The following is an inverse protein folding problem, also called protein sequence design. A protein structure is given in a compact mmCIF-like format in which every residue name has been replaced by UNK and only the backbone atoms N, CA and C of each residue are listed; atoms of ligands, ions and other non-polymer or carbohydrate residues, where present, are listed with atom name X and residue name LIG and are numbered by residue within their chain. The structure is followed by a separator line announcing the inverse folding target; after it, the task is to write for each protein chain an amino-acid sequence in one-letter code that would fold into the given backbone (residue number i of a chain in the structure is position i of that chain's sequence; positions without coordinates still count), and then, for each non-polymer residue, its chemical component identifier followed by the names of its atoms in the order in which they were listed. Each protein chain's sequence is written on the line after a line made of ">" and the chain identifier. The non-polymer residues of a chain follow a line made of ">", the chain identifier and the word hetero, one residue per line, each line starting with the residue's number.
data_IF_322254201228
#
_entry.id   IF_322254201228
#
_cell.length_a   1.000
_cell.length_b   1.000
_cell.length_c   1.000
_cell.angle_alpha   90.00
_cell.angle_beta   90.00
_cell.angle_gamma   90.00
#
_symmetry.space_group_name_H-M   'P 1'
#
loop_
_entity.id
_entity.type
_entity.pdbx_description
1 polymer ?
#
# COMPACT_ATOMS: atom_id res chain seq x y z
N UNK A 1 -5.46 35.84 18.53
CA UNK A 1 -5.67 36.83 19.69
C UNK A 1 -5.97 35.08 21.17
N UNK A 2 -4.57 35.62 22.08
CA UNK A 2 -5.12 34.07 23.14
C UNK A 2 -4.21 33.06 22.88
N UNK A 3 -2.85 32.88 22.85
CA UNK A 3 -2.32 32.74 24.74
C UNK A 3 -2.78 31.15 24.99
N UNK A 4 -1.96 30.60 25.35
CA UNK A 4 -0.45 30.26 25.98
C UNK A 4 -0.51 29.65 27.25
N UNK A 5 -0.04 28.76 27.47
CA UNK A 5 0.64 28.04 29.22
C UNK A 5 1.62 27.04 28.71
N UNK A 6 2.42 27.33 29.31
CA UNK A 6 4.20 26.72 29.09
C UNK A 6 4.62 26.22 30.46
N UNK A 7 4.78 25.23 31.12
CA UNK A 7 5.56 24.83 32.03
C UNK A 7 6.63 23.92 32.24
N UNK A 8 8.08 24.69 32.90
CA UNK A 8 8.78 24.77 33.10
C UNK A 8 9.25 23.98 34.41
N UNK A 9 10.58 23.09 34.16
CA UNK A 9 11.34 22.43 34.99
C UNK A 9 11.83 22.99 36.54
N UNK A 10 11.96 21.85 37.24
CA UNK A 10 12.64 22.01 38.22
C UNK A 10 13.43 20.85 39.05
N UNK A 11 14.74 21.22 38.78
CA UNK A 11 15.57 20.10 39.47
C UNK A 11 16.23 20.95 40.91
N UNK A 12 16.43 20.08 41.99
CA UNK A 12 16.35 20.55 43.41
C UNK A 12 18.20 19.50 43.72
N UNK A 13 19.23 20.87 43.59
CA UNK A 13 20.21 20.37 44.83
C UNK A 13 20.43 21.31 45.73
N UNK A 14 20.33 20.40 47.52
CA UNK A 14 21.22 20.49 48.41
C UNK A 14 21.81 20.64 48.78
N UNK A 15 22.64 21.67 49.26
CA UNK A 15 24.01 21.90 49.72
C UNK A 15 24.36 21.73 51.47
N UNK A 16 25.24 21.28 51.61
CA UNK A 16 26.44 21.56 52.77
C UNK A 16 27.30 20.94 53.28
N UNK A 17 27.79 22.07 53.88
CA UNK A 17 29.15 22.74 53.89
C UNK A 17 29.69 22.17 55.20
N UNK A 18 30.96 21.98 55.33
CA UNK A 18 32.02 22.12 56.16
C UNK A 18 32.01 21.93 57.95
N UNK A 19 33.36 21.51 57.87
CA UNK A 19 34.01 21.61 59.64
C UNK A 19 34.99 21.00 60.04
N UNK A 20 36.35 21.05 59.80
CA UNK A 20 37.22 21.55 61.15
C UNK A 20 37.33 20.44 61.92
N UNK A 21 38.67 19.89 62.37
CA UNK A 21 39.80 19.82 61.96
C UNK A 21 40.96 19.54 63.39
N UNK A 22 41.91 18.84 63.28
CA UNK A 22 43.13 18.23 64.12
C UNK A 22 43.09 17.23 65.01
N UNK A 23 44.12 16.81 64.68
CA UNK A 23 45.48 15.64 65.14
C UNK A 23 45.31 15.66 66.79
N UNK A 24 45.59 14.16 66.88
CA UNK A 24 46.55 14.14 68.40
C UNK A 24 46.58 12.19 68.31
N UNK A 25 48.16 12.24 68.35
CA UNK A 25 48.65 10.71 68.49
C UNK A 25 48.64 10.16 69.52
N UNK A 26 49.04 8.76 70.33
CA UNK A 26 49.67 8.36 71.01
C UNK A 26 49.18 6.48 70.81
N UNK A 27 50.34 5.70 70.70
CA UNK A 27 50.77 4.33 71.44
C UNK A 27 49.91 3.49 72.08
N UNK A 28 49.92 2.05 71.81
CA UNK A 28 51.10 1.46 71.25
C UNK A 28 50.52 0.25 72.57
N UNK A 29 50.88 -0.95 72.08
CA UNK A 29 50.25 -2.62 72.49
C UNK A 29 49.29 -3.61 72.18
N UNK A 30 49.68 -4.88 71.88
CA UNK A 30 50.53 -6.05 71.47
C UNK A 30 49.46 -6.97 71.19
N UNK A 31 50.92 -8.16 70.39
CA UNK A 31 50.79 -9.55 70.28
C UNK A 31 50.11 -10.02 70.21
N UNK A 32 49.84 -11.04 69.11
CA UNK A 32 50.07 -12.47 69.21
C UNK A 32 49.28 -13.59 67.89
N UNK A 33 50.40 -14.15 66.96
CA UNK A 33 50.80 -15.15 66.30
C UNK A 33 49.42 -15.48 65.78
N UNK A 34 49.12 -15.99 63.87
CA UNK A 34 50.08 -17.29 63.74
C UNK A 34 50.00 -17.29 61.84
N UNK A 35 51.28 -17.20 61.89
CA UNK A 35 52.01 -17.87 60.60
C UNK A 35 51.05 -19.13 60.14
N UNK A 36 50.05 -19.45 59.35
CA UNK A 36 49.76 -20.72 58.04
C UNK A 36 49.61 -20.20 56.85
N UNK A 37 50.92 -20.70 55.56
CA UNK A 37 50.88 -21.16 54.49
C UNK A 37 49.84 -20.90 53.35
N UNK A 38 50.20 -20.19 52.12
CA UNK A 38 49.95 -20.62 50.94
C UNK A 38 48.59 -20.78 50.68
N UNK A 39 48.32 -19.99 49.63
CA UNK A 39 47.95 -20.25 48.38
C UNK A 39 47.76 -18.84 47.50
N UNK A 40 49.01 -19.01 46.14
CA UNK A 40 48.87 -17.79 45.12
C UNK A 40 47.60 -17.69 44.53
N UNK A 41 47.82 -16.11 45.11
CA UNK A 41 46.68 -15.20 44.47
C UNK A 41 47.72 -15.21 43.30
N UNK A 42 47.45 -15.96 41.93
CA UNK A 42 47.29 -15.61 40.51
C UNK A 42 46.86 -14.04 40.75
N UNK A 43 47.62 -13.23 40.08
CA UNK A 43 47.62 -12.20 38.79
C UNK A 43 47.56 -13.06 37.44
N UNK A 44 45.97 -13.01 37.37
CA UNK A 44 45.66 -13.11 35.93
C UNK A 44 45.45 -11.68 35.58
N UNK A 45 46.70 -11.17 34.65
CA UNK A 45 46.54 -10.61 34.24
C UNK A 45 45.99 -10.78 33.19
N UNK A 46 44.49 -10.00 33.13
CA UNK A 46 43.61 -10.24 32.08
C UNK A 46 43.90 -9.84 30.22
N UNK A 47 45.11 -10.94 30.14
CA UNK A 47 45.15 -10.59 28.42
C UNK A 47 43.99 -10.66 27.90
N UNK A 48 43.81 -9.46 26.77
CA UNK A 48 42.57 -9.33 25.74
C UNK A 48 42.85 -10.75 25.44
N UNK A 49 41.63 -11.51 25.66
CA UNK A 49 41.80 -12.84 25.14
C UNK A 49 41.30 -12.81 23.38
N UNK A 50 42.06 -13.15 22.50
CA UNK A 50 41.71 -13.29 20.56
C UNK A 50 40.19 -12.86 20.95
N UNK A 51 39.18 -13.87 21.41
CA UNK A 51 38.33 -13.55 21.37
C UNK A 51 36.86 -12.32 21.42
N UNK A 52 38.35 -11.37 22.62
CA UNK A 52 37.77 -10.13 22.54
C UNK A 52 37.71 -9.40 21.89
N UNK A 53 39.09 -9.82 20.99
CA UNK A 53 39.24 -8.84 19.72
C UNK A 53 38.31 -9.04 18.18
N UNK A 54 38.06 -10.55 18.97
CA UNK A 54 36.93 -10.78 18.12
C UNK A 54 35.71 -10.24 18.02
N UNK A 55 35.06 -10.18 19.10
CA UNK A 55 33.97 -9.48 19.27
C UNK A 55 33.60 -8.07 19.22
N UNK A 56 35.25 -7.47 20.03
CA UNK A 56 34.99 -5.63 19.28
C UNK A 56 34.63 -5.90 17.26
N UNK A 57 35.18 -6.23 16.86
CA UNK A 57 35.44 -6.15 15.64
C UNK A 57 34.03 -6.81 15.20
N UNK A 58 32.96 -7.85 15.76
CA UNK A 58 31.86 -8.26 14.93
C UNK A 58 30.66 -7.44 15.59
N UNK A 59 31.12 -6.76 17.19
CA UNK A 59 30.54 -5.29 17.55
C UNK A 59 30.56 -4.32 16.85
N UNK A 60 31.46 -3.96 16.08
CA UNK A 60 31.28 -2.89 15.17
C UNK A 60 30.72 -3.17 14.02
N UNK A 61 30.79 -4.42 13.46
CA UNK A 61 30.22 -4.79 11.99
C UNK A 61 28.61 -4.85 12.05
N UNK A 62 28.16 -5.57 13.50
CA UNK A 62 26.99 -5.33 13.63
C UNK A 62 26.37 -4.24 13.60
N UNK A 63 27.48 -3.20 14.34
CA UNK A 63 26.56 -1.93 14.59
C UNK A 63 26.55 -0.89 13.25
N UNK A 64 27.51 -1.11 12.29
CA UNK A 64 27.34 -0.75 10.88
C UNK A 64 26.60 -1.60 10.09
N UNK A 65 26.15 -2.94 10.28
CA UNK A 65 25.02 -3.61 9.54
C UNK A 65 23.35 -3.04 10.45
N UNK A 66 23.33 -2.40 11.43
CA UNK A 66 22.33 -1.79 12.02
C UNK A 66 22.43 -0.65 11.48
N UNK A 67 23.18 0.82 11.33
CA UNK A 67 23.03 1.86 11.12
C UNK A 67 22.57 1.62 9.44
N UNK A 68 23.43 0.86 8.47
CA UNK A 68 22.84 0.25 7.07
C UNK A 68 21.06 0.03 7.09
N UNK A 69 20.78 -0.99 7.81
CA UNK A 69 19.68 -1.33 8.08
C UNK A 69 18.21 -0.31 8.27
N UNK A 70 18.86 0.83 9.26
CA UNK A 70 17.95 1.78 9.53
C UNK A 70 18.07 2.66 8.18
N UNK A 71 19.16 2.91 7.82
CA UNK A 71 18.82 3.55 6.87
C UNK A 71 18.09 2.94 6.02
N UNK A 72 17.98 2.02 5.29
CA UNK A 72 17.27 0.92 4.36
C UNK A 72 15.73 1.06 4.73
N UNK A 73 15.55 1.06 6.23
CA UNK A 73 14.04 0.85 6.58
C UNK A 73 13.57 2.26 6.61
N UNK A 74 14.24 3.22 6.72
CA UNK A 74 13.99 5.10 6.44
C UNK A 74 13.83 5.10 5.46
N UNK A 75 14.31 4.56 4.44
CA UNK A 75 14.02 4.77 2.22
C UNK A 75 13.06 4.04 2.59
N UNK A 76 12.69 2.68 2.72
CA UNK A 76 11.25 1.86 2.36
C UNK A 76 10.51 2.63 2.91
N UNK A 77 10.19 2.76 4.50
CA UNK A 77 8.89 3.67 4.90
C UNK A 77 8.81 4.91 4.02
N UNK A 78 9.48 5.64 3.46
CA UNK A 78 9.70 7.15 2.51
C UNK A 78 9.01 6.73 1.50
N UNK A 79 9.55 5.82 0.60
CA UNK A 79 8.97 4.44 -0.80
C UNK A 79 7.84 4.87 -0.43
N UNK A 80 7.26 3.98 0.58
CA UNK A 80 5.85 3.26 0.71
C UNK A 80 4.53 4.56 1.48
N UNK A 81 5.18 5.74 1.77
CA UNK A 81 4.50 6.85 2.04
C UNK A 81 3.96 7.16 0.74
N UNK A 82 4.85 7.30 -0.13
CA UNK A 82 4.46 8.05 -1.62
C UNK A 82 3.76 7.08 -2.61
N UNK A 83 4.23 5.58 -2.43
CA UNK A 83 3.10 4.84 -3.58
C UNK A 83 2.18 3.58 -2.83
N UNK A 84 2.18 3.79 -1.69
CA UNK A 84 0.93 2.73 -0.79
C UNK A 84 -0.33 3.01 -1.53
N UNK A 85 -1.36 4.82 -1.60
CA UNK A 85 -2.26 4.65 -2.26
C UNK A 85 -1.98 4.19 -3.93
N UNK A 86 -1.32 4.11 -4.23
CA UNK A 86 -1.21 3.57 -5.72
C UNK A 86 -1.38 2.16 -6.02
N UNK A 87 -0.70 1.48 -4.83
CA UNK A 87 -0.60 0.03 -4.30
C UNK A 87 -1.85 -0.30 -4.39
N UNK A 88 -2.55 -0.05 -3.21
CA UNK A 88 -3.91 -0.62 -3.27
C UNK A 88 -4.99 0.02 -4.10
N UNK A 89 -4.74 0.91 -5.01
CA UNK A 89 -5.89 1.06 -5.85
C UNK A 89 -5.79 0.08 -7.06
N UNK A 90 -4.44 -0.29 -7.64
CA UNK A 90 -3.53 -1.30 -8.46
C UNK A 90 -4.79 -2.16 -7.74
N UNK A 91 -4.21 -3.51 -6.50
CA UNK A 91 -4.75 -4.31 -6.41
C UNK A 91 -5.95 -4.69 -6.15
N UNK A 92 -7.07 -3.29 -5.84
CA UNK A 92 -7.88 -3.50 -5.29
C UNK A 92 -8.73 -3.28 -7.29
N UNK A 93 -9.05 -2.94 -8.10
CA UNK A 93 -8.67 -2.85 -9.45
C UNK A 93 -8.50 -4.53 -10.04
N UNK A 94 -7.32 -4.91 -9.41
CA UNK A 94 -6.83 -6.05 -10.43
C UNK A 94 -7.90 -7.04 -9.43
N UNK A 95 -8.50 -7.17 -8.25
CA UNK A 95 -8.85 -8.16 -7.89
C UNK A 95 -10.39 -7.96 -8.18
N UNK A 96 -10.78 -7.17 -8.80
CA UNK A 96 -12.38 -7.01 -9.04
C UNK A 96 -12.19 -6.86 -10.73
N UNK A 97 -11.08 -7.34 -11.54
CA UNK A 97 -11.12 -7.59 -12.86
C UNK A 97 -11.00 -9.30 -13.07
N UNK A 98 -10.63 -9.86 -11.72
CA UNK A 98 -10.35 -11.42 -11.61
C UNK A 98 -11.35 -11.97 -11.42
N UNK A 99 -12.56 -11.30 -10.71
CA UNK A 99 -13.84 -11.55 -10.60
C UNK A 99 -14.48 -10.64 -10.75
N UNK A 100 -14.90 -10.13 -12.16
CA UNK A 100 -15.97 -9.17 -12.55
C UNK A 100 -17.79 -9.53 -11.58
N UNK A 101 -17.99 -8.56 -11.08
CA UNK A 101 -19.41 -8.70 -9.81
C UNK A 101 -19.73 -7.61 -9.75
N UNK A 102 -20.82 -7.18 -9.32
CA UNK A 102 -21.45 -6.16 -8.92
C UNK A 102 -20.96 -5.47 -8.04
N UNK A 103 -20.50 -6.34 -6.97
CA UNK A 103 -19.90 -5.80 -5.75
C UNK A 103 -19.35 -5.31 -5.84
N UNK A 104 -18.10 -6.23 -6.57
CA UNK A 104 -17.18 -4.84 -6.84
C UNK A 104 -16.62 -4.00 -7.75
N UNK A 105 -18.03 -3.80 -8.45
CA UNK A 105 -17.87 -2.59 -8.99
C UNK A 105 -17.45 -1.23 -8.54
N UNK A 106 -18.72 -1.31 -6.92
CA UNK A 106 -18.17 -0.61 -6.00
C UNK A 106 -16.66 0.45 -5.76
N UNK A 107 -15.82 -1.02 -5.58
CA UNK A 107 -14.42 -0.65 -5.51
C UNK A 107 -14.01 -0.29 -6.66
N UNK A 108 -14.13 -0.26 -7.72
CA UNK A 108 -13.63 0.16 -9.01
C UNK A 108 -14.40 1.27 -9.24
N UNK A 109 -15.07 1.78 -8.80
CA UNK A 109 -16.06 3.24 -8.93
C UNK A 109 -14.94 4.50 -8.08
N UNK A 110 -15.08 3.64 -6.54
CA UNK A 110 -14.08 4.31 -5.50
C UNK A 110 -12.50 4.69 -6.26
N UNK A 111 -11.81 3.65 -6.45
CA UNK A 111 -10.34 3.97 -6.52
C UNK A 111 -10.71 4.73 -8.38
N UNK A 112 -11.04 4.69 -8.95
CA UNK A 112 -11.54 5.26 -10.20
C UNK A 112 -11.23 6.42 -10.06
N UNK A 113 -12.02 7.30 -9.30
CA UNK A 113 -12.04 8.42 -8.65
C UNK A 113 -11.41 9.00 -7.59
N UNK A 114 -10.85 8.33 -6.68
CA UNK A 114 -9.78 8.71 -5.69
C UNK A 114 -8.54 8.70 -6.64
N UNK A 115 -8.02 8.12 -7.55
CA UNK A 115 -6.32 8.15 -8.36
C UNK A 115 -6.67 9.87 -8.92
N UNK A 116 -7.52 10.44 -9.97
CA UNK A 116 -7.46 11.90 -10.01
C UNK A 116 -7.98 12.88 -9.04
N UNK A 117 -8.71 12.47 -7.69
CA UNK A 117 -9.10 13.77 -7.10
C UNK A 117 -8.36 13.17 -5.63
N UNK A 118 -7.24 13.56 -5.49
CA UNK A 118 -6.16 13.08 -4.46
C UNK A 118 -6.88 13.41 -3.17
N UNK A 119 -7.82 14.55 -2.99
CA UNK A 119 -8.56 14.83 -1.50
C UNK A 119 -9.99 13.80 -1.46
N UNK A 120 -9.82 12.67 -2.44
CA UNK A 120 -10.99 11.90 -2.03
C UNK A 120 -10.44 10.63 -1.84
N UNK A 121 -8.86 10.74 -1.53
CA UNK A 121 -8.09 9.41 -1.06
C UNK A 121 -8.23 8.61 -0.33
N UNK A 122 -8.65 9.76 0.94
CA UNK A 122 -8.54 9.27 2.76
C UNK A 122 -10.16 8.34 2.78
N UNK A 123 -11.44 9.16 1.80
CA UNK A 123 -12.39 9.04 2.20
C UNK A 123 -12.57 7.70 1.33
N UNK A 124 -12.12 7.59 0.33
CA UNK A 124 -11.51 6.26 -0.36
C UNK A 124 -11.41 4.61 -0.05
N UNK A 125 -10.61 4.80 0.82
CA UNK A 125 -9.74 3.89 1.86
C UNK A 125 -10.62 3.22 2.73
N UNK A 126 -11.22 4.32 3.52
CA UNK A 126 -11.98 4.29 4.82
C UNK A 126 -13.56 3.62 3.92
N UNK A 127 -14.31 3.77 2.76
CA UNK A 127 -15.02 3.17 2.16
C UNK A 127 -15.10 1.98 1.70
N UNK A 128 -13.92 1.90 1.28
CA UNK A 128 -13.21 0.66 0.49
C UNK A 128 -12.67 -0.68 1.64
N UNK A 129 -12.66 -0.20 2.59
CA UNK A 129 -12.30 -0.92 4.04
C UNK A 129 -13.71 -1.42 4.36
N UNK A 130 -14.83 -0.34 4.77
CA UNK A 130 -16.10 -1.01 5.34
C UNK A 130 -16.43 -1.86 4.24
N UNK A 131 -16.60 -1.76 2.71
CA UNK A 131 -17.22 -2.25 1.60
C UNK A 131 -16.56 -3.76 1.20
N UNK A 132 -15.23 -3.75 1.39
CA UNK A 132 -14.38 -5.32 1.18
C UNK A 132 -14.82 -6.08 2.48
N UNK A 133 -15.31 -5.55 3.74
CA UNK A 133 -15.32 -6.17 4.98
C UNK A 133 -17.07 -6.42 4.80
N UNK A 134 -18.20 -5.98 3.91
CA UNK A 134 -19.14 -6.45 3.70
C UNK A 134 -19.02 -7.89 3.08
N UNK A 135 -18.26 -7.29 1.79
CA UNK A 135 -18.31 -8.59 1.00
C UNK A 135 -17.55 -10.18 1.44
N UNK A 136 -16.28 -9.85 2.63
CA UNK A 136 -16.37 -10.90 2.71
C UNK A 136 -17.21 -11.73 4.07
N UNK A 137 -17.93 -10.79 4.85
CA UNK A 137 -19.05 -11.46 5.58
C UNK A 137 -20.56 -11.76 4.81
N UNK A 138 -20.37 -11.04 3.49
CA UNK A 138 -21.42 -11.98 2.48
C UNK A 138 -21.24 -13.29 1.98
N UNK A 139 -19.91 -13.20 1.46
CA UNK A 139 -19.34 -14.46 1.09
C UNK A 139 -18.95 -15.69 1.94
N UNK A 140 -18.87 -15.50 3.26
CA UNK A 140 -18.80 -16.05 4.66
C UNK A 140 -20.52 -16.57 4.49
N UNK A 141 -20.94 -15.60 5.25
CA UNK A 141 -22.35 -15.96 5.30
C UNK A 141 -23.26 -16.92 4.15
N UNK A 142 -22.47 -16.67 2.82
CA UNK A 142 -23.09 -17.72 2.39
C UNK A 142 -22.80 -19.55 1.79
N UNK A 143 -21.60 -19.18 2.29
CA UNK A 143 -21.29 -20.59 2.84
C UNK A 143 -21.76 -21.52 3.52
N UNK A 144 -22.57 -21.11 4.35
CA UNK A 144 -23.10 -21.94 5.56
C UNK A 144 -24.02 -23.14 4.86
N UNK A 145 -24.11 -24.03 5.50
CA UNK A 145 -25.25 -25.34 4.84
C UNK A 145 -26.44 -25.19 4.49
N UNK A 146 -27.29 -23.85 5.65
CA UNK A 146 -28.52 -23.50 5.03
C UNK A 146 -28.56 -22.98 4.12
N UNK A 147 -28.20 -22.47 3.45
CA UNK A 147 -27.85 -21.64 2.03
C UNK A 147 -27.83 -22.66 0.69
N UNK A 148 -29.03 -22.80 0.29
CA UNK A 148 -29.18 -23.51 -1.06
C UNK A 148 -29.02 -23.06 -1.91
N UNK A 149 -28.27 -23.20 -3.25
CA UNK A 149 -28.23 -22.05 -4.70
C UNK A 149 -29.70 -23.18 -5.02
N UNK A 150 -29.49 -24.68 -5.19
CA UNK A 150 -30.71 -25.36 -5.93
C UNK A 150 -31.89 -24.19 -5.61
N UNK A 151 -32.50 -23.98 -4.76
CA UNK A 151 -33.63 -23.02 -4.20
C UNK A 151 -33.99 -21.94 -4.69
N UNK A 152 -32.52 -21.28 -5.35
CA UNK A 152 -32.86 -19.99 -5.94
C UNK A 152 -32.50 -20.07 -7.17
N UNK A 153 -32.09 -21.26 -8.08
CA UNK A 153 -31.52 -20.65 -9.03
C UNK A 153 -32.79 -20.72 -10.51
N UNK A 154 -32.39 -19.96 -11.34
CA UNK A 154 -33.56 -20.18 -12.20
C UNK A 154 -33.00 -21.17 -13.68
N UNK A 155 -33.85 -21.50 -14.28
CA UNK A 155 -33.67 -22.29 -15.14
C UNK A 155 -34.56 -21.72 -16.45
N UNK A 156 -33.17 -21.63 -17.73
CA UNK A 156 -33.50 -20.44 -18.95
C UNK A 156 -34.04 -21.80 -19.64
N UNK A 157 -35.29 -21.38 -20.37
CA UNK A 157 -35.06 -22.35 -21.25
C UNK A 157 -34.90 -22.24 -22.53
N UNK A 158 -34.67 -23.47 -23.33
CA UNK A 158 -33.98 -22.80 -24.67
C UNK A 158 -34.73 -21.96 -25.59
N UNK A 159 -34.69 -21.07 -26.05
CA UNK A 159 -35.63 -20.63 -27.19
C UNK A 159 -35.38 -21.41 -28.33
N UNK A 160 -36.76 -21.43 -29.01
CA UNK A 160 -36.89 -21.95 -30.29
C UNK A 160 -35.84 -21.60 -31.32
N UNK A 161 -35.45 -22.56 -31.93
CA UNK A 161 -34.80 -22.32 -33.47
C UNK A 161 -34.57 -21.42 -34.36
N UNK A 162 -36.01 -20.89 -34.41
CA UNK A 162 -36.53 -19.70 -35.16
C UNK A 162 -36.66 -18.49 -34.59
N UNK A 163 -36.35 -18.31 -33.73
CA UNK A 163 -35.86 -16.73 -32.97
C UNK A 163 -34.24 -16.46 -32.78
N UNK A 164 -33.83 -17.51 -32.78
CA UNK A 164 -31.90 -17.36 -32.90
C UNK A 164 -31.23 -17.65 -33.68
N UNK A 165 -30.13 -16.73 -34.33
CA UNK A 165 -29.58 -17.17 -35.46
C UNK A 165 -28.39 -18.02 -35.47
N UNK A 166 -27.93 -19.17 -33.85
CA UNK A 166 -27.27 -19.85 -33.21
C UNK A 166 -27.38 -21.12 -33.07
N UNK A 167 -26.76 -21.60 -33.79
CA UNK A 167 -26.65 -23.14 -33.59
C UNK A 167 -27.29 -24.46 -32.05
N UNK A 168 -27.71 -25.36 -32.44
CA UNK A 168 -28.40 -25.29 -31.40
C UNK A 168 -27.41 -25.80 -30.31
N UNK A 169 -26.34 -26.31 -31.01
CA UNK A 169 -25.28 -27.30 -30.04
C UNK A 169 -24.31 -25.77 -29.17
N UNK A 170 -24.04 -24.80 -29.93
CA UNK A 170 -23.68 -23.54 -29.34
C UNK A 170 -24.29 -22.41 -28.39
N UNK A 171 -25.82 -23.06 -28.51
CA UNK A 171 -26.48 -22.76 -27.40
C UNK A 171 -26.66 -22.95 -26.13
N UNK A 172 -26.74 -24.70 -26.64
CA UNK A 172 -26.50 -26.00 -24.80
C UNK A 172 -24.75 -25.60 -24.17
N UNK A 173 -24.12 -25.26 -25.14
CA UNK A 173 -22.45 -24.76 -24.36
C UNK A 173 -22.26 -23.42 -24.15
N UNK A 174 -23.55 -22.64 -24.08
CA UNK A 174 -23.66 -21.15 -23.55
C UNK A 174 -23.79 -21.09 -21.84
N UNK A 175 -23.23 -20.06 -21.59
CA UNK A 175 -23.36 -20.07 -19.65
C UNK A 175 -24.14 -20.19 -19.11
N UNK A 176 -25.60 -19.71 -19.92
CA UNK A 176 -27.06 -19.43 -19.39
C UNK A 176 -27.52 -20.61 -19.44
N UNK A 177 -27.61 -21.45 -20.31
CA UNK A 177 -28.57 -22.71 -20.89
C UNK A 177 -27.46 -23.96 -20.01
N UNK A 178 -26.59 -23.84 -20.08
CA UNK A 178 -25.49 -24.95 -19.53
C UNK A 178 -26.07 -25.57 -18.34
N UNK A 179 -26.16 -24.74 -17.15
CA UNK A 179 -26.57 -25.22 -15.89
C UNK A 179 -27.61 -24.33 -15.47
N UNK A 180 -28.33 -24.55 -14.17
CA UNK A 180 -29.36 -23.72 -13.35
C UNK A 180 -28.54 -22.20 -12.98
N UNK A 181 -29.01 -21.17 -13.79
CA UNK A 181 -28.20 -19.38 -13.54
C UNK A 181 -28.82 -19.42 -11.70
N UNK A 182 -27.50 -19.33 -11.11
CA UNK A 182 -27.41 -18.50 -9.64
C UNK A 182 -27.74 -17.26 -9.79
N UNK A 183 -28.61 -16.42 -9.44
CA UNK A 183 -28.49 -14.84 -9.49
C UNK A 183 -27.71 -14.45 -8.61
N UNK A 184 -26.92 -14.86 -7.48
CA UNK A 184 -25.63 -14.79 -6.74
C UNK A 184 -24.80 -14.11 -7.11
N UNK A 185 -24.51 -15.26 -8.10
CA UNK A 185 -23.11 -15.46 -8.91
C UNK A 185 -22.79 -13.93 -9.93
N UNK A 186 -24.35 -13.08 -10.47
CA UNK A 186 -23.81 -12.07 -11.01
C UNK A 186 -23.64 -10.71 -9.50
N UNK A 187 -23.97 -10.70 -8.11
CA UNK A 187 -23.50 -9.84 -7.67
C UNK A 187 -22.19 -10.65 -6.76
N UNK A 188 -21.10 -11.89 -7.61
CA UNK A 188 -19.67 -11.61 -7.02
C UNK A 188 -20.30 -13.18 -5.91
N UNK A 189 -21.23 -13.71 -5.41
CA UNK A 189 -21.26 -14.53 -4.35
C UNK A 189 -21.35 -16.19 -4.99
N UNK A 190 -20.98 -16.92 -4.96
CA UNK A 190 -20.99 -18.23 -5.15
C UNK A 190 -20.28 -19.22 -3.96
N UNK A 191 -20.65 -20.53 -4.38
CA UNK A 191 -20.63 -21.42 -2.79
C UNK A 191 -18.84 -22.04 -3.79
N UNK A 192 -18.03 -22.07 -2.31
CA UNK A 192 -16.78 -22.91 -3.31
C UNK A 192 -16.34 -23.85 -2.32
N UNK A 193 -15.86 -24.63 -2.47
CA UNK A 193 -14.87 -25.87 -1.70
C UNK A 193 -13.98 -24.95 -0.45
N UNK A 194 -13.49 -24.39 -0.18
CA UNK A 194 -13.03 -23.36 0.83
C UNK A 194 -13.34 -22.03 0.51
N UNK A 195 -13.75 -22.02 2.01
CA UNK A 195 -14.36 -20.71 2.41
C UNK A 195 -12.94 -19.38 2.47
N UNK A 196 -11.63 -19.83 3.05
CA UNK A 196 -10.47 -18.92 3.04
C UNK A 196 -9.84 -19.11 1.31
N UNK A 197 -10.27 -20.30 0.80
CA UNK A 197 -9.47 -19.98 -0.52
C UNK A 197 -10.20 -18.50 -1.61
N UNK A 198 -11.52 -18.76 -1.46
CA UNK A 198 -13.00 -18.05 -2.39
C UNK A 198 -12.86 -16.41 -1.87
N UNK A 199 -12.17 -16.35 -0.35
CA UNK A 199 -12.16 -14.61 -0.21
C UNK A 199 -10.75 -14.50 0.24
N UNK A 200 -10.28 -15.22 -0.35
CA UNK A 200 -8.02 -14.84 -0.16
C UNK A 200 -7.91 -13.11 -1.00
N UNK A 201 -9.02 -13.01 -1.88
CA UNK A 201 -8.35 -11.85 -2.75
C UNK A 201 -8.85 -10.92 -2.05
N UNK A 202 -9.90 -11.14 -1.34
CA UNK A 202 -10.72 -9.71 -0.85
C UNK A 202 -9.79 -9.54 0.68
N UNK A 203 -9.52 -10.80 1.41
CA UNK A 203 -8.39 -10.48 2.34
C UNK A 203 -7.31 -9.87 1.85
N UNK A 204 -6.64 -9.60 1.00
CA UNK A 204 -5.35 -9.39 0.76
C UNK A 204 -5.89 -7.79 0.31
N UNK A 205 -6.78 -7.65 -0.12
CA UNK A 205 -7.40 -6.19 -0.59
C UNK A 205 -7.48 -5.46 0.95
N UNK A 206 -8.11 -6.09 2.02
CA UNK A 206 -8.02 -5.45 3.06
C UNK A 206 -7.09 -5.48 4.03
N UNK A 207 -6.23 -6.52 3.90
CA UNK A 207 -4.55 -6.12 4.26
C UNK A 207 -3.72 -5.24 3.68
N UNK A 208 -4.18 -4.90 2.47
CA UNK A 208 -3.12 -3.81 1.95
C UNK A 208 -4.01 -2.49 2.45
N UNK A 209 -5.34 -2.12 2.78
CA UNK A 209 -5.67 -1.29 3.16
C UNK A 209 -5.82 -1.00 4.23
N UNK A 210 -5.61 -1.86 5.45
CA UNK A 210 -4.79 -1.79 7.07
C UNK A 210 -3.28 -1.55 6.82
N UNK A 211 -2.89 -1.83 6.23
CA UNK A 211 -1.01 -1.57 5.63
C UNK A 211 -1.18 -0.02 5.23
N UNK A 212 -2.09 0.10 4.37
CA UNK A 212 -2.04 1.99 4.09
C UNK A 212 -1.93 2.58 5.40
N UNK A 213 -2.99 2.55 6.09
CA UNK A 213 -3.56 3.29 7.40
C UNK A 213 -2.13 2.94 8.52
N UNK A 214 -1.70 1.74 8.38
CA UNK A 214 -0.32 1.78 9.24
C UNK A 214 0.95 2.18 8.68
N UNK A 215 0.94 2.54 6.94
CA UNK A 215 2.10 3.33 7.09
C UNK A 215 1.93 4.59 7.14
N UNK A 216 0.77 5.61 6.92
CA UNK A 216 0.21 6.49 7.31
C UNK A 216 0.18 6.99 8.82
N UNK A 217 -0.13 6.16 9.67
CA UNK A 217 0.06 6.09 11.22
C UNK A 217 1.42 6.38 11.51
N UNK A 218 2.66 5.39 10.65
CA UNK A 218 3.82 5.28 11.16
C UNK A 218 4.48 6.51 10.83
N UNK A 219 4.21 6.90 9.71
CA UNK A 219 5.11 8.24 9.04
C UNK A 219 4.15 9.70 9.94
N UNK A 220 3.34 9.56 10.62
CA UNK A 220 2.69 10.53 11.38
C UNK A 220 3.40 10.50 12.50
N UNK A 221 3.20 9.21 13.27
CA UNK A 221 4.44 9.20 14.44
C UNK A 221 5.73 10.18 14.02
N UNK A 222 6.55 9.03 13.50
CA UNK A 222 7.36 9.69 12.61
C UNK A 222 8.32 11.28 12.60
N UNK A 223 7.54 11.25 12.38
CA UNK A 223 7.59 13.40 12.13
C UNK A 223 7.04 13.84 13.49
N UNK A 224 5.87 13.27 14.27
CA UNK A 224 6.13 13.84 15.18
C UNK A 224 6.90 13.64 16.88
N UNK A 225 7.63 12.93 16.48
CA UNK A 225 8.97 12.30 17.20
C UNK A 225 9.87 13.34 16.75
N UNK A 226 10.23 13.53 15.65
CA UNK A 226 11.39 14.46 14.88
C UNK A 226 11.14 15.84 15.11
N UNK A 227 9.47 15.74 15.66
CA UNK A 227 9.28 17.30 16.05
C UNK A 227 9.20 18.68 14.51
N UNK A 228 8.84 17.34 13.40
CA UNK A 228 8.88 17.97 12.02
C UNK A 228 7.69 18.05 11.39
N UNK A 229 7.38 18.65 10.94
CA UNK A 229 6.50 18.81 9.35
C UNK A 229 6.38 17.80 8.41
N UNK A 230 5.67 17.09 7.85
CA UNK A 230 6.01 16.52 6.32
C UNK A 230 6.45 17.87 5.16
N UNK A 231 7.82 16.75 4.46
CA UNK A 231 8.28 17.70 3.64
C UNK A 231 7.26 18.24 2.41
N UNK A 232 6.95 19.88 2.27
CA UNK A 232 6.15 20.10 1.28
C UNK A 232 6.28 19.50 -0.20
N UNK A 233 7.38 19.23 -0.56
CA UNK A 233 7.93 18.33 -1.82
C UNK A 233 7.68 16.66 -1.31
N UNK A 234 6.90 16.04 -1.33
CA UNK A 234 7.40 14.54 -1.42
C UNK A 234 8.68 14.06 -2.79
N UNK A 235 9.40 14.08 -1.81
CA UNK A 235 10.55 13.21 -2.66
C UNK A 235 11.67 12.21 -1.90
N UNK A 236 11.97 11.18 -2.13
CA UNK A 236 12.99 9.55 -1.35
C UNK A 236 13.73 10.54 -1.24
N UNK A 237 14.84 11.05 -2.10
CA UNK A 237 16.13 11.56 -1.49
C UNK A 237 16.31 13.37 -1.30
N UNK A 238 15.74 13.76 -0.34
CA UNK A 238 15.46 15.55 -0.39
C UNK A 238 17.14 16.25 0.15
N UNK A 239 18.03 15.26 -0.44
CA UNK A 239 19.29 15.89 -0.31
C UNK A 239 20.16 16.20 -1.70
N UNK A 240 18.85 15.52 -3.20
CA UNK A 240 19.00 15.56 -4.31
C UNK A 240 17.79 16.27 -5.23
N UNK A 241 18.54 17.36 -5.03
CA UNK A 241 18.51 18.77 -5.95
C UNK A 241 18.66 19.24 -7.45
N UNK A 242 18.27 19.93 -7.72
CA UNK A 242 18.58 20.75 -9.15
C UNK A 242 19.94 20.95 -9.91
N UNK A 243 20.97 21.28 -8.52
CA UNK A 243 22.13 22.10 -8.60
C UNK A 243 22.92 20.91 -8.45
N UNK A 244 22.75 20.23 -7.60
CA UNK A 244 23.67 18.78 -7.38
C UNK A 244 23.40 17.20 -8.70
N UNK A 245 22.79 18.13 -9.40
CA UNK A 245 22.34 16.89 -10.91
C UNK A 245 23.65 16.27 -11.19
N UNK A 246 24.63 17.34 -11.64
CA UNK A 246 25.45 17.98 -12.72
C UNK A 246 27.05 17.31 -11.87
N UNK A 247 26.95 16.82 -10.67
CA UNK A 247 27.96 16.66 -9.85
C UNK A 247 28.44 15.25 -9.99
N UNK A 248 27.45 14.11 -10.77
CA UNK A 248 27.98 13.08 -11.04
C UNK A 248 26.55 12.08 -11.42
N UNK A 249 27.50 11.01 -11.38
CA UNK A 249 26.34 9.60 -11.66
C UNK A 249 25.14 9.26 -10.68
N UNK A 250 25.93 9.71 -9.61
CA UNK A 250 24.95 8.97 -8.26
C UNK A 250 24.06 10.26 -8.09
N UNK A 251 24.35 11.30 -7.66
CA UNK A 251 23.02 12.39 -7.51
C UNK A 251 22.08 12.36 -8.44
N UNK A 252 23.02 12.37 -10.04
CA UNK A 252 22.02 12.43 -11.18
C UNK A 252 20.73 11.26 -11.08
N UNK A 253 21.38 9.61 -10.77
CA UNK A 253 20.23 8.77 -10.57
C UNK A 253 19.04 9.00 -8.90
N UNK A 254 19.68 9.53 -8.20
CA UNK A 254 18.93 10.01 -7.09
C UNK A 254 17.74 11.41 -7.41
N UNK A 255 18.25 12.12 -8.31
CA UNK A 255 17.40 13.27 -8.92
C UNK A 255 16.25 12.25 -9.90
N UNK A 256 16.81 11.79 -10.64
CA UNK A 256 15.91 11.18 -11.52
C UNK A 256 15.05 10.26 -10.75
N UNK A 257 15.20 9.07 -9.57
CA UNK A 257 14.54 8.60 -8.88
C UNK A 257 13.54 9.52 -8.34
N UNK A 258 14.40 10.74 -7.60
CA UNK A 258 12.68 11.77 -7.22
C UNK A 258 11.69 12.47 -8.50
N UNK A 259 12.59 12.87 -9.32
CA UNK A 259 11.54 13.31 -10.45
C UNK A 259 11.60 13.12 -11.45
N UNK A 260 11.60 11.75 -12.00
CA UNK A 260 11.09 10.88 -13.19
C UNK A 260 10.08 11.50 -13.54
N UNK A 261 8.50 11.36 -12.94
CA UNK A 261 7.38 11.56 -13.38
C UNK A 261 6.82 12.98 -13.37
N UNK A 262 7.60 13.62 -12.45
CA UNK A 262 7.71 15.24 -12.62
C UNK A 262 8.04 16.04 -14.17
N UNK A 263 9.57 15.28 -14.53
CA UNK A 263 10.17 15.93 -15.69
C UNK A 263 9.32 15.11 -17.35
N UNK A 264 9.27 13.90 -17.20
CA UNK A 264 8.69 12.88 -18.21
C UNK A 264 7.13 12.51 -18.50
N UNK A 265 6.32 13.20 -17.04
CA UNK A 265 5.35 12.35 -16.84
C UNK A 265 4.18 12.16 -18.00
N UNK A 266 4.00 13.46 -18.76
CA UNK A 266 3.34 13.68 -20.20
C UNK A 266 3.45 12.59 -21.41
N UNK A 267 4.99 12.76 -21.28
CA UNK A 267 5.40 11.73 -22.86
C UNK A 267 5.22 10.04 -21.80
N UNK A 268 5.37 9.66 -20.64
CA UNK A 268 4.93 8.31 -20.23
C UNK A 268 3.01 8.47 -20.25
N UNK A 269 2.18 9.51 -20.18
CA UNK A 269 1.11 8.66 -19.85
C UNK A 269 1.05 8.81 -21.56
N UNK A 270 1.41 9.23 -22.49
CA UNK A 270 1.01 9.43 -23.69
C UNK A 270 1.56 7.50 -24.19
N UNK A 271 2.70 7.02 -24.11
CA UNK A 271 2.94 6.17 -24.16
C UNK A 271 2.24 4.75 -23.60
N UNK A 272 1.92 5.03 -22.68
CA UNK A 272 0.54 4.08 -22.03
C UNK A 272 -0.35 4.56 -22.40
N UNK A 273 -0.97 4.90 -22.72
CA UNK A 273 -2.58 5.61 -23.60
C UNK A 273 -2.40 5.03 -25.09
N UNK A 274 -0.94 4.81 -25.83
CA UNK A 274 -0.36 4.32 -27.16
C UNK A 274 -0.45 2.62 -26.89
N UNK A 275 -0.01 2.08 -25.63
CA UNK A 275 0.10 1.06 -25.20
C UNK A 275 -1.26 0.54 -24.77
N UNK A 276 -2.14 1.16 -24.69
CA UNK A 276 -3.39 0.17 -24.38
C UNK A 276 -4.07 0.46 -25.56
N UNK A 277 -4.16 1.08 -26.39
CA UNK A 277 -4.73 1.50 -27.97
C UNK A 277 -3.49 0.29 -28.62
N UNK A 278 -2.68 0.21 -28.36
CA UNK A 278 -1.85 -0.88 -29.22
C UNK A 278 -2.29 -2.65 -28.55
N UNK A 279 -2.59 -2.78 -27.16
CA UNK A 279 -2.85 -4.01 -26.92
C UNK A 279 -4.88 -4.42 -27.01
N UNK A 280 -5.55 -3.80 -27.67
CA UNK A 280 -6.62 -3.77 -27.58
C UNK A 280 -7.24 -3.49 -28.71
N UNK A 281 -7.96 -4.09 -29.18
CA UNK A 281 -8.43 -4.15 -31.27
C UNK A 281 -9.98 -4.20 -31.08
N UNK A 282 -10.93 -3.38 -30.43
CA UNK A 282 -11.50 -2.93 -29.81
C UNK A 282 -12.42 -1.45 -30.37
N UNK A 283 -14.02 -1.69 -30.41
CA UNK A 283 -14.47 0.09 -30.94
C UNK A 283 -14.00 0.78 -29.96
N UNK A 284 -14.39 0.55 -29.09
CA UNK A 284 -13.99 1.64 -27.50
C UNK A 284 -12.53 2.48 -27.59
N UNK A 285 -11.14 1.68 -28.52
CA UNK A 285 -10.17 2.07 -28.50
C UNK A 285 -10.11 3.53 -29.50
N UNK A 286 -11.01 3.39 -30.40
CA UNK A 286 -11.30 4.54 -30.94
C UNK A 286 -11.82 6.10 -30.73
N UNK A 287 -12.43 5.94 -29.46
CA UNK A 287 -12.75 6.66 -28.02
C UNK A 287 -11.37 7.27 -27.56
N UNK A 288 -10.25 6.61 -26.92
CA UNK A 288 -9.20 6.39 -26.46
C UNK A 288 -8.30 7.72 -27.77
N UNK A 289 -8.30 6.76 -28.93
CA UNK A 289 -7.29 7.50 -29.88
C UNK A 289 -7.95 8.74 -29.97
N UNK A 290 -9.46 9.48 -29.98
CA UNK A 290 -10.03 11.14 -30.21
C UNK A 290 -9.26 11.21 -29.72
N UNK A 291 -9.77 11.39 -28.15
CA UNK A 291 -8.81 12.39 -26.77
C UNK A 291 -6.98 12.46 -27.37
N UNK A 292 -7.03 11.41 -27.14
CA UNK A 292 -5.45 11.20 -27.59
C UNK A 292 -5.19 12.55 -28.58
N UNK A 293 -5.31 12.26 -29.79
CA UNK A 293 -5.22 13.63 -30.78
C UNK A 293 -5.53 14.57 -30.44
N UNK A 294 -6.76 14.97 -29.75
CA UNK A 294 -7.47 16.25 -29.35
C UNK A 294 -6.50 16.97 -28.05
N UNK A 295 -5.66 15.75 -27.26
CA UNK A 295 -4.85 16.28 -26.31
C UNK A 295 -3.09 16.83 -27.50
N UNK A 296 -2.93 16.01 -28.10
CA UNK A 296 -1.79 16.63 -29.00
C UNK A 296 -1.64 17.35 -29.51
N UNK A 297 -2.69 17.69 -30.66
CA UNK A 297 -3.13 19.03 -31.53
C UNK A 297 -2.56 19.90 -30.86
N UNK A 298 -2.62 20.33 -29.26
CA UNK A 298 -2.31 21.40 -28.30
C UNK A 298 -0.79 21.02 -28.00
N UNK A 299 -0.26 21.35 -28.58
CA UNK A 299 1.08 21.52 -28.93
C UNK A 299 1.90 22.51 -26.96
N UNK A 300 1.10 23.24 -26.42
CA UNK A 300 1.47 23.93 -25.86
C UNK A 300 1.17 22.88 -24.35
N UNK A 301 2.43 22.93 -23.43
CA UNK A 301 2.18 22.03 -21.98
C UNK A 301 0.68 23.33 -21.28
N UNK A 302 0.89 24.36 -21.34
CA UNK A 302 -0.28 25.19 -20.79
C UNK A 302 -1.65 24.93 -21.16
N UNK A 303 -1.65 24.36 -22.51
CA UNK A 303 -2.81 24.37 -23.15
C UNK A 303 -3.72 22.88 -23.07
N UNK A 304 -2.66 22.45 -22.68
CA UNK A 304 -2.76 20.70 -22.01
C UNK A 304 -3.42 20.44 -21.03
N UNK A 305 -2.92 21.17 -20.18
CA UNK A 305 -3.02 21.66 -18.39
C UNK A 305 -4.46 21.96 -18.49
N UNK A 306 -4.99 22.49 -19.07
CA UNK A 306 -6.05 23.30 -19.09
C UNK A 306 -7.27 22.04 -19.05
N UNK A 307 -7.22 21.44 -19.94
CA UNK A 307 -7.79 20.07 -20.61
C UNK A 307 -7.78 18.57 -19.95
N UNK A 308 -6.38 18.48 -19.40
CA UNK A 308 -6.25 17.56 -18.60
C UNK A 308 -7.26 16.61 -17.38
N UNK A 309 -7.61 17.77 -16.68
CA UNK A 309 -8.41 17.40 -15.77
C UNK A 309 -9.97 16.95 -15.99
N UNK A 310 -10.37 17.31 -17.49
CA UNK A 310 -11.56 16.69 -18.01
C UNK A 310 -11.12 15.22 -18.98
N UNK A 311 -9.86 15.12 -19.65
CA UNK A 311 -9.51 14.06 -19.58
C UNK A 311 -9.28 12.95 -18.94
N UNK A 312 -8.57 13.35 -17.59
CA UNK A 312 -8.91 12.18 -16.34
C UNK A 312 -10.46 12.02 -15.84
N UNK A 313 -11.29 12.74 -15.95
CA UNK A 313 -12.64 12.69 -15.84
C UNK A 313 -13.17 11.56 -16.22
N UNK A 314 -12.85 11.74 -17.75
CA UNK A 314 -13.53 10.69 -19.06
C UNK A 314 -12.75 9.54 -18.79
N UNK A 315 -11.57 9.48 -18.32
CA UNK A 315 -11.00 7.71 -18.07
C UNK A 315 -11.49 7.30 -16.93
N UNK A 316 -11.95 8.05 -15.86
CA UNK A 316 -12.56 7.30 -14.59
C UNK A 316 -13.85 6.77 -15.09
N UNK A 317 -14.86 7.79 -15.86
CA UNK A 317 -15.88 7.43 -16.14
C UNK A 317 -15.96 6.36 -17.45
N UNK A 318 -15.44 6.15 -18.29
CA UNK A 318 -14.90 5.28 -19.57
C UNK A 318 -14.39 3.59 -18.71
N UNK A 319 -13.57 4.12 -17.26
CA UNK A 319 -12.87 2.98 -16.51
C UNK A 319 -14.39 2.14 -16.30
N UNK A 320 -15.04 3.00 -15.68
CA UNK A 320 -16.73 2.50 -15.23
C UNK A 320 -17.18 1.79 -16.09
N UNK A 321 -17.22 2.51 -16.88
CA UNK A 321 -18.20 1.99 -18.17
C UNK A 321 -17.95 0.42 -18.94
N UNK A 322 -16.94 0.62 -18.99
CA UNK A 322 -15.89 -0.74 -19.14
C UNK A 322 -16.19 -2.06 -18.52
N UNK A 323 -16.29 -1.85 -16.78
CA UNK A 323 -16.40 -2.55 -16.14
C UNK A 323 -17.85 -3.03 -16.22
N UNK A 324 -18.46 -2.15 -16.45
CA UNK A 324 -20.39 -2.26 -16.49
C UNK A 324 -20.21 -3.43 -17.56
N UNK A 325 -19.74 -3.10 -18.92
CA UNK A 325 -19.42 -3.88 -19.73
C UNK A 325 -19.21 -5.65 -19.72
N UNK A 326 -18.40 -5.49 -18.43
CA UNK A 326 -17.88 -6.71 -18.51
C UNK A 326 -18.70 -7.44 -17.61
N UNK A 327 -19.63 -6.85 -16.55
CA UNK A 327 -20.51 -7.67 -16.01
C UNK A 327 -21.69 -7.59 -16.48
N UNK A 328 -21.97 -7.17 -17.63
CA UNK A 328 -22.93 -7.47 -18.44
C UNK A 328 -24.89 -7.29 -18.15
N UNK A 329 -25.30 -7.54 -18.69
CA UNK A 329 -27.01 -8.11 -17.83
C UNK A 329 -26.96 -9.08 -16.94
N UNK A 330 -27.83 -9.05 -16.02
CA UNK A 330 -28.08 -10.22 -15.23
C UNK A 330 -28.52 -11.54 -15.91
N UNK A 331 -27.58 -12.62 -15.77
CA UNK A 331 -28.15 -13.76 -16.47
C UNK A 331 -29.54 -14.27 -15.83
N UNK A 332 -30.06 -14.09 -14.78
CA UNK A 332 -31.39 -14.64 -14.17
C UNK A 332 -32.64 -14.08 -14.99
N UNK A 333 -32.52 -13.19 -15.51
CA UNK A 333 -33.59 -12.74 -16.26
C UNK A 333 -34.03 -13.43 -17.84
N UNK A 334 -32.92 -14.48 -17.82
CA UNK A 334 -33.06 -15.10 -19.08
C UNK A 334 -33.30 -14.71 -20.28
N UNK A 335 -32.73 -12.88 -20.76
CA UNK A 335 -33.25 -12.57 -21.80
C UNK A 335 -31.69 -12.58 -22.70
N UNK A 336 -31.38 -13.13 -24.01
CA UNK A 336 -30.68 -13.63 -24.71
C UNK A 336 -30.06 -12.02 -24.97
N UNK A 337 -28.50 -11.83 -25.02
CA UNK A 337 -28.21 -10.33 -25.29
C UNK A 337 -28.36 -10.67 -26.98
N UNK A 338 -29.14 -9.20 -27.06
CA UNK A 338 -29.99 -9.18 -28.12
C UNK A 338 -29.11 -9.11 -29.82
N UNK A 339 -27.73 -9.49 -29.73
CA UNK A 339 -26.40 -9.21 -30.70
C UNK A 339 -25.75 -10.47 -31.19
#
# INVERSE_FOLDING_TARGET
>A
MRQSTCCRKKHSERKERIGSGHVGMNFEEEDLLTNIDEESEDEVELMPSKWGLVMDRLLVLSRRFSDTLTQVQVFLWRLLELHILKMVAFFSVWVSLEEPSVMNLVLVVLWSLAMPYSRFGPMASCLSTVWVCVIIVCKMLYQLSVVNPVEYSSNCSLPLINETNLLPEEMVNSSLYQEPVDPAKWFGIRKDATVLGYSKNHLIVLMLLVFEATVNRHQTHHYRQLQRSPPAIPALFPAATRDTLDQGLIPCLKYLLNYTFYKFGLEICFMMTVNVIGQRMNFLVIIHGCWLVAILVRRRRAAIARIWPKYCLFLSIFMIYQYLLCVGMPPALCIGESW
#
